data_IF_892706387287
#
_entry.id   IF_892706387287
#
_cell.length_a   1.000
_cell.length_b   1.000
_cell.length_c   1.000
_cell.angle_alpha   90.00
_cell.angle_beta   90.00
_cell.angle_gamma   90.00
#
_symmetry.space_group_name_H-M   'P 1'
#
loop_
_entity.id
_entity.type
_entity.pdbx_description
1 polymer ?
#
# COMPACT_ATOMS: atom_id res chain seq x y z
N UNK A 1 -3.20 8.45 -6.31
CA UNK A 1 -3.74 8.00 -5.27
C UNK A 1 -3.48 9.22 -3.94
N UNK A 2 -4.68 9.07 -2.97
CA UNK A 2 -4.07 9.28 -1.72
C UNK A 2 -3.85 8.69 -0.57
N UNK A 3 -2.76 9.19 0.21
CA UNK A 3 -2.20 8.58 1.15
C UNK A 3 -3.05 8.84 2.35
N UNK A 4 -3.26 7.53 3.08
CA UNK A 4 -4.00 7.90 4.53
C UNK A 4 -2.62 7.29 5.50
N UNK A 5 -2.55 8.07 5.97
CA UNK A 5 -1.48 8.19 7.42
C UNK A 5 -2.42 7.32 8.41
N UNK A 6 -1.21 6.43 9.12
CA UNK A 6 -1.28 6.00 10.06
C UNK A 6 -1.68 7.35 11.32
N UNK A 7 -2.77 6.80 12.10
CA UNK A 7 -2.72 7.55 13.27
C UNK A 7 -4.34 7.32 13.43
N UNK A 8 -5.49 7.78 12.99
CA UNK A 8 -6.91 7.60 13.25
C UNK A 8 -7.88 6.31 13.36
N UNK A 9 -7.22 5.25 11.96
CA UNK A 9 -8.37 4.19 12.15
C UNK A 9 -7.40 2.98 11.50
N UNK A 10 -7.28 1.84 11.96
CA UNK A 10 -6.37 0.80 11.56
C UNK A 10 -7.16 0.67 9.71
N UNK A 11 -6.10 0.21 8.68
CA UNK A 11 -6.13 0.16 7.52
C UNK A 11 -7.82 -1.18 7.38
N UNK A 12 -8.28 -0.65 6.22
CA UNK A 12 -9.55 -1.33 6.70
C UNK A 12 -9.47 -2.65 5.78
N UNK A 13 -10.17 -3.98 5.51
CA UNK A 13 -9.94 -5.10 4.43
C UNK A 13 -10.03 -4.46 3.47
N UNK A 14 -9.69 -5.19 2.43
CA UNK A 14 -9.79 -5.21 1.15
C UNK A 14 -11.09 -5.41 0.44
N UNK A 15 -11.72 -5.16 -0.60
CA UNK A 15 -12.79 -5.72 -1.45
C UNK A 15 -12.65 -6.03 -2.55
N UNK A 16 -13.32 -6.75 -3.08
CA UNK A 16 -13.22 -7.51 -4.45
C UNK A 16 -13.44 -6.05 -5.44
N UNK A 17 -12.81 -6.54 -6.74
CA UNK A 17 -13.28 -5.46 -7.28
C UNK A 17 -12.50 -5.62 -9.26
N UNK A 18 -12.33 -5.09 -10.07
CA UNK A 18 -11.63 -5.35 -11.29
C UNK A 18 -9.86 -5.47 -11.33
N UNK A 19 -9.55 -6.09 -11.98
CA UNK A 19 -7.68 -5.80 -12.25
C UNK A 19 -7.45 -4.49 -12.34
N UNK A 20 -6.63 -3.96 -12.09
CA UNK A 20 -5.46 -3.04 -12.09
C UNK A 20 -3.80 -3.11 -11.55
N UNK A 21 -3.33 -1.72 -11.17
CA UNK A 21 -2.15 -1.47 -11.01
C UNK A 21 -1.99 -0.41 -10.24
N UNK A 22 -0.67 -1.05 -9.03
CA UNK A 22 -0.73 0.07 -8.39
C UNK A 22 0.87 0.31 -8.37
N UNK A 23 1.68 1.59 -8.87
CA UNK A 23 3.05 2.14 -8.75
C UNK A 23 3.09 2.79 -7.69
N UNK A 24 3.63 2.17 -6.45
CA UNK A 24 4.34 2.69 -5.08
C UNK A 24 5.58 3.49 -5.45
N UNK A 25 5.56 4.59 -4.92
CA UNK A 25 7.34 5.78 -5.19
C UNK A 25 7.30 5.84 -3.75
N UNK A 26 8.64 5.39 -3.26
CA UNK A 26 8.49 5.88 -1.81
C UNK A 26 10.05 6.87 -2.22
N UNK A 27 9.02 8.26 -1.43
CA UNK A 27 9.91 9.42 -1.62
C UNK A 27 10.14 9.13 -0.14
N UNK A 28 9.95 8.43 0.94
CA UNK A 28 10.58 8.81 2.38
C UNK A 28 12.25 8.43 1.86
N UNK A 29 12.91 9.21 3.58
CA UNK A 29 14.47 8.65 3.16
C UNK A 29 14.79 7.17 3.89
N UNK A 30 13.49 6.45 4.08
CA UNK A 30 13.45 5.05 5.08
C UNK A 30 12.93 4.18 4.21
N UNK A 31 13.31 3.00 4.07
CA UNK A 31 13.04 1.09 3.66
C UNK A 31 11.49 1.24 4.04
N UNK A 32 10.72 1.09 3.28
CA UNK A 32 9.57 0.57 3.65
C UNK A 32 9.16 -0.98 3.19
N UNK A 33 8.15 -1.36 3.98
CA UNK A 33 7.58 -2.43 3.34
C UNK A 33 6.30 -2.46 3.29
N UNK A 34 5.99 -2.96 2.15
CA UNK A 34 4.44 -3.22 1.36
C UNK A 34 3.54 -4.26 1.79
N UNK A 35 2.14 -4.53 2.40
CA UNK A 35 1.48 -5.25 2.84
C UNK A 35 0.34 -4.93 1.68
N UNK A 36 -0.60 -6.26 1.17
CA UNK A 36 -1.69 -6.06 1.08
C UNK A 36 -2.47 -6.74 2.30
N UNK A 37 -3.50 -5.84 2.55
CA UNK A 37 -4.51 -6.27 3.52
C UNK A 37 -6.05 -7.02 3.25
N UNK A 38 -5.50 -8.49 3.33
CA UNK A 38 -6.35 -9.29 3.12
C UNK A 38 -8.02 -9.26 2.85
N UNK A 39 -9.01 -9.86 2.04
CA UNK A 39 -10.31 -9.76 2.16
C UNK A 39 -10.70 -10.21 3.57
N UNK A 40 -9.98 -11.07 4.17
CA UNK A 40 -10.32 -11.71 5.60
C UNK A 40 -9.48 -10.31 6.35
N UNK A 41 -8.72 -9.38 6.58
CA UNK A 41 -8.13 -8.29 7.39
C UNK A 41 -6.71 -8.66 7.52
N UNK A 42 -6.08 -9.64 6.79
CA UNK A 42 -4.98 -10.33 7.62
C UNK A 42 -3.86 -9.44 6.68
N UNK A 43 -2.60 -9.03 7.13
CA UNK A 43 -1.68 -8.22 6.47
C UNK A 43 -0.59 -9.10 5.33
N UNK A 44 -0.68 -9.17 4.01
CA UNK A 44 0.00 -10.52 3.29
C UNK A 44 1.55 -9.26 2.85
N UNK A 45 2.59 -9.79 3.47
CA UNK A 45 3.64 -9.19 3.11
C UNK A 45 3.78 -9.05 1.52
N UNK A 46 4.34 -8.23 0.46
CA UNK A 46 4.37 -8.54 -0.84
C UNK A 46 5.94 -8.32 -1.26
N UNK A 47 6.21 -6.99 -0.30
CA UNK A 47 8.07 -6.50 -0.84
C UNK A 47 8.16 -5.59 0.18
N UNK A 48 9.65 -5.19 0.12
CA UNK A 48 10.34 -4.11 0.72
C UNK A 48 10.97 -3.21 -0.49
N UNK A 49 10.47 -1.81 -0.37
CA UNK A 49 10.42 -1.10 -0.99
C UNK A 49 11.91 0.43 -0.87
N UNK A 50 12.99 0.21 -0.93
CA UNK A 50 13.93 0.93 -0.74
C UNK A 50 13.56 2.69 -0.83
N UNK A 51 14.50 3.05 -0.36
CA UNK A 51 14.50 4.68 -0.05
C UNK A 51 14.50 5.04 -1.75
N UNK A 52 14.08 5.97 -2.44
CA UNK A 52 13.93 6.64 -3.63
C UNK A 52 13.60 5.56 -4.78
N UNK A 53 13.16 4.33 -4.12
CA UNK A 53 12.46 3.45 -5.63
C UNK A 53 11.28 3.23 -5.66
N UNK A 54 10.91 2.67 -6.59
CA UNK A 54 9.70 2.44 -7.13
C UNK A 54 9.21 1.16 -7.27
N UNK A 55 7.83 0.76 -7.12
CA UNK A 55 7.52 -0.89 -7.42
C UNK A 55 6.23 -1.10 -8.13
N UNK A 56 5.98 -1.65 -9.23
CA UNK A 56 5.04 -1.89 -10.16
C UNK A 56 4.23 -2.68 -9.58
N UNK A 57 2.99 -3.31 -9.13
CA UNK A 57 2.28 -4.38 -8.26
C UNK A 57 0.95 -4.51 -9.22
N UNK A 58 0.55 -6.03 -10.04
CA UNK A 58 -0.64 -6.10 -10.30
C UNK A 58 -1.62 -5.92 -9.44
N UNK A 59 -3.04 -5.97 -8.77
CA UNK A 59 -3.57 -5.60 -7.67
C UNK A 59 -4.60 -5.64 -8.37
N UNK A 60 -6.14 -5.29 -7.45
CA UNK A 60 -7.64 -5.34 -7.96
C UNK A 60 -7.79 -4.00 -7.36
N UNK A 61 -9.13 -2.96 -7.44
CA UNK A 61 -9.95 -2.10 -7.09
C UNK A 61 -10.48 -2.40 -6.07
N UNK A 62 -10.36 -1.67 -5.30
CA UNK A 62 -10.82 -1.74 -3.67
C UNK A 62 -9.66 -2.62 -2.80
N UNK A 63 -8.63 -2.65 -3.36
CA UNK A 63 -7.66 -2.88 -2.32
C UNK A 63 -6.83 -2.42 -1.74
N UNK A 64 -6.83 -2.60 -0.63
CA UNK A 64 -6.20 -2.28 0.62
C UNK A 64 -4.17 -2.49 0.56
N UNK A 65 -3.43 -1.09 0.43
CA UNK A 65 -2.00 -1.15 0.61
C UNK A 65 -1.36 -0.86 1.74
N UNK A 66 -1.21 -1.23 2.54
CA UNK A 66 -0.45 -1.66 3.95
C UNK A 66 0.93 -0.89 3.71
N UNK A 67 1.53 0.26 4.44
CA UNK A 67 3.14 0.77 4.01
C UNK A 67 3.75 0.64 5.78
N UNK A 68 4.40 0.03 6.22
CA UNK A 68 4.90 -0.12 7.30
C UNK A 68 6.75 0.21 7.43
N UNK A 69 7.24 0.63 8.49
CA UNK A 69 8.70 0.90 8.06
C UNK A 69 9.36 -0.65 8.44
N UNK A 70 10.28 -0.84 8.34
CA UNK A 70 11.29 -2.02 8.67
C UNK A 70 10.67 -2.66 10.02
N UNK A 71 10.33 -2.53 11.06
CA UNK A 71 9.79 -2.73 12.30
C UNK A 71 8.77 -3.24 12.58
N UNK A 72 7.73 -3.28 10.82
CA UNK A 72 6.26 -3.78 11.03
C UNK A 72 5.29 -2.69 11.37
N UNK A 73 5.85 -1.59 12.16
CA UNK A 73 5.29 -0.02 12.52
C UNK A 73 4.36 0.46 11.11
N UNK A 74 3.17 0.60 11.44
CA UNK A 74 2.20 1.27 10.00
C UNK A 74 2.38 2.89 10.11
N UNK A 75 3.24 2.97 8.76
CA UNK A 75 3.21 4.65 8.56
C UNK A 75 1.63 5.01 7.63
N UNK A 76 0.81 4.01 6.88
CA UNK A 76 -0.57 4.25 6.35
C UNK A 76 -0.74 3.43 5.19
N UNK A 77 -1.76 3.78 4.52
CA UNK A 77 -1.97 3.15 3.95
C UNK A 77 -2.51 3.51 2.55
N UNK A 78 -2.89 2.92 1.39
CA UNK A 78 -3.45 3.40 -0.41
C UNK A 78 -4.62 2.53 0.04
N UNK A 79 -5.72 2.98 -1.10
CA UNK A 79 -7.22 2.33 -1.34
C UNK A 79 -7.13 2.40 -2.72
N UNK A 80 -7.06 1.72 -3.67
CA UNK A 80 -6.98 1.27 -5.15
C UNK A 80 -7.91 1.60 -5.84
N UNK A 81 -8.39 2.15 -7.03
CA UNK A 81 -9.61 2.70 -7.97
C UNK A 81 -9.03 1.36 -8.60
N UNK A 82 -10.71 1.87 -10.18
CA UNK A 82 -10.45 1.21 -11.15
C UNK A 82 -9.33 1.10 -12.14
N UNK A 83 -8.33 2.10 -12.20
CA UNK A 83 -7.78 2.75 -13.04
C UNK A 83 -6.14 2.70 -12.23
N UNK A 84 -5.35 2.21 -13.53
CA UNK A 84 -3.72 2.27 -13.19
C UNK A 84 -3.14 3.78 -12.34
N UNK A 85 -3.10 3.74 -10.97
CA UNK A 85 -2.38 4.97 -11.01
C UNK A 85 -0.81 5.00 -9.54
N UNK A 86 -0.35 5.98 -9.05
CA UNK A 86 0.93 6.33 -8.50
C UNK A 86 0.33 6.43 -7.34
N UNK A 87 1.36 5.70 -6.24
CA UNK A 87 0.93 5.82 -4.48
C UNK A 87 2.52 6.36 -4.30
N UNK A 88 2.50 7.41 -4.31
CA UNK A 88 3.58 8.37 -3.29
C UNK A 88 2.94 8.15 -1.51
N UNK A 89 4.35 7.42 -1.31
CA UNK A 89 4.97 7.40 0.39
C UNK A 89 5.77 8.34 0.29
N UNK A 90 5.37 9.65 1.56
CA UNK A 90 6.29 10.15 2.31
C UNK A 90 6.34 9.55 3.88
#
# INVERSE_FOLDING_TARGET
>A
MKWVPTGKTEPPKSRGGTATTIVFQNKSEQSVKLYWISYQGERRFYSELKSGKNHRQNTYSNAVWLVTDKDDKPLGHFITGGEEANAIIK
#
